data_IF_468102423494
#
_entry.id   IF_468102423494
#
_cell.length_a   1.000
_cell.length_b   1.000
_cell.length_c   1.000
_cell.angle_alpha   90.00
_cell.angle_beta   90.00
_cell.angle_gamma   90.00
#
_symmetry.space_group_name_H-M   'P 1'
#
loop_
_entity.id
_entity.type
_entity.pdbx_description
1 polymer ?
#
# COMPACT_ATOMS: atom_id res chain seq x y z
N UNK A 1 -20.51 51.17 19.55
CA UNK A 1 -20.57 49.79 18.48
C UNK A 1 -19.31 49.70 18.31
N UNK A 2 -18.77 48.78 18.96
CA UNK A 2 -17.05 48.68 18.81
C UNK A 2 -17.24 47.42 18.06
N UNK A 3 -16.48 47.10 16.91
CA UNK A 3 -15.40 45.91 16.46
C UNK A 3 -15.99 44.18 16.81
N UNK A 4 -16.88 43.87 15.99
CA UNK A 4 -17.09 42.84 16.01
C UNK A 4 -16.98 41.87 14.31
N UNK A 5 -16.10 42.98 13.53
CA UNK A 5 -15.64 42.43 12.11
C UNK A 5 -14.21 41.89 12.25
N UNK A 6 -13.56 41.90 12.93
CA UNK A 6 -12.37 42.00 12.89
C UNK A 6 -11.68 40.25 13.50
N UNK A 7 -12.56 39.64 14.08
CA UNK A 7 -12.50 38.37 14.35
C UNK A 7 -12.29 36.95 13.00
N UNK A 8 -13.93 37.40 12.46
CA UNK A 8 -13.94 36.59 10.96
C UNK A 8 -12.67 36.20 10.01
N UNK A 9 -12.00 37.59 9.91
CA UNK A 9 -10.60 37.85 9.12
C UNK A 9 -9.76 36.78 9.23
N UNK A 10 -9.45 36.45 10.55
CA UNK A 10 -8.17 35.22 11.02
C UNK A 10 -8.42 34.15 11.25
N UNK A 11 -9.66 33.60 10.87
CA UNK A 11 -10.38 32.05 10.26
C UNK A 11 -10.28 31.88 9.25
N UNK A 12 -10.41 32.82 8.17
CA UNK A 12 -10.31 32.81 6.70
C UNK A 12 -8.89 32.47 6.42
N UNK A 13 -7.70 33.22 7.34
CA UNK A 13 -6.11 33.16 6.72
C UNK A 13 -5.62 31.80 7.14
N UNK A 14 -5.85 31.10 8.20
CA UNK A 14 -5.42 29.71 8.99
C UNK A 14 -5.93 28.56 7.54
N UNK A 15 -7.05 28.94 6.61
CA UNK A 15 -7.77 27.71 5.98
C UNK A 15 -6.64 27.66 4.58
N UNK A 16 -6.22 28.41 4.37
CA UNK A 16 -5.13 28.65 3.19
C UNK A 16 -3.69 28.39 2.42
N UNK A 17 -2.97 27.59 3.58
CA UNK A 17 -1.88 27.52 3.79
C UNK A 17 -1.55 26.20 4.24
N UNK A 18 -2.35 24.75 4.87
CA UNK A 18 -1.23 23.60 4.74
C UNK A 18 -1.69 22.99 3.28
N UNK A 19 -0.59 23.50 2.54
CA UNK A 19 0.19 22.40 1.52
C UNK A 19 0.40 21.11 2.19
N UNK A 20 0.19 20.28 2.51
CA UNK A 20 0.77 19.37 3.14
C UNK A 20 1.51 18.54 2.38
N UNK A 21 2.95 19.04 2.91
CA UNK A 21 4.15 19.39 1.83
C UNK A 21 4.41 16.90 1.77
N UNK A 22 4.18 16.57 0.44
CA UNK A 22 3.70 15.45 0.03
C UNK A 22 5.15 15.10 0.53
N UNK A 23 5.78 14.04 1.78
CA UNK A 23 6.58 13.44 2.27
C UNK A 23 7.57 12.84 0.70
N UNK A 24 8.57 13.12 0.56
CA UNK A 24 9.73 12.53 -0.06
C UNK A 24 10.20 10.76 0.48
N UNK A 25 9.87 9.83 -0.66
CA UNK A 25 10.75 8.39 -0.28
C UNK A 25 12.07 8.52 0.01
N UNK A 26 12.19 8.17 1.09
CA UNK A 26 13.22 7.65 2.30
C UNK A 26 13.15 6.16 2.37
N UNK A 27 13.99 5.56 2.75
CA UNK A 27 14.40 3.91 2.69
C UNK A 27 14.09 3.80 4.08
N UNK A 28 14.45 4.70 4.87
CA UNK A 28 13.87 4.35 6.56
C UNK A 28 12.32 4.14 6.69
N UNK A 29 11.64 5.24 5.72
CA UNK A 29 10.17 4.71 5.94
C UNK A 29 9.26 3.85 4.90
N UNK A 30 10.48 3.59 3.69
CA UNK A 30 9.64 2.58 3.12
C UNK A 30 9.95 1.11 3.89
N UNK A 31 11.01 1.15 4.57
CA UNK A 31 11.56 -0.21 5.12
C UNK A 31 10.10 -0.31 6.33
N UNK A 32 10.22 0.63 7.06
CA UNK A 32 9.30 0.56 8.02
C UNK A 32 7.83 0.15 7.63
N UNK A 33 7.44 0.55 6.66
CA UNK A 33 6.20 -0.11 5.62
C UNK A 33 6.22 -1.37 5.02
N UNK A 34 7.30 -2.05 4.74
CA UNK A 34 7.58 -3.37 4.59
C UNK A 34 7.36 -3.99 5.81
N UNK A 35 8.10 -3.86 6.80
CA UNK A 35 8.10 -4.37 7.52
C UNK A 35 7.04 -4.88 8.68
N UNK A 36 5.86 -3.64 8.44
CA UNK A 36 3.98 -3.57 8.62
C UNK A 36 3.51 -4.04 7.57
N UNK A 37 3.86 -4.09 6.64
CA UNK A 37 2.94 -4.66 5.55
C UNK A 37 3.09 -6.35 5.80
N UNK A 38 4.75 -6.66 6.03
CA UNK A 38 5.10 -8.80 5.82
C UNK A 38 4.87 -8.91 7.53
N UNK A 39 4.58 -8.58 8.72
CA UNK A 39 4.86 -8.26 9.67
C UNK A 39 6.02 -9.40 10.02
N UNK A 40 6.91 -8.42 9.52
CA UNK A 40 8.83 -9.10 9.83
C UNK A 40 9.37 -8.13 10.56
N UNK A 41 10.37 -7.80 10.96
CA UNK A 41 11.96 -7.68 11.04
C UNK A 41 12.55 -7.48 10.18
N UNK A 42 12.98 -7.11 9.26
CA UNK A 42 13.82 -7.39 8.20
C UNK A 42 15.89 -7.19 9.04
N UNK A 43 15.76 -6.60 10.27
CA UNK A 43 17.43 -7.06 10.79
C UNK A 43 16.76 -8.94 11.27
N UNK A 44 15.95 -9.60 11.48
CA UNK A 44 16.27 -10.92 11.69
C UNK A 44 16.16 -11.84 10.48
N UNK A 45 15.74 -11.29 9.46
CA UNK A 45 16.03 -12.15 8.28
C UNK A 45 17.16 -11.75 7.17
N UNK A 46 18.00 -12.94 6.23
CA UNK A 46 18.59 -12.97 6.07
C UNK A 46 18.43 -12.27 4.58
N UNK A 47 18.34 -10.68 4.74
CA UNK A 47 17.79 -9.75 3.31
C UNK A 47 19.24 -9.60 2.63
N UNK A 48 19.07 -9.71 1.17
CA UNK A 48 20.19 -9.16 0.03
C UNK A 48 20.65 -7.68 0.56
N UNK A 49 22.12 -7.36 0.30
CA UNK A 49 22.26 -5.57 0.58
C UNK A 49 21.56 -5.08 -1.27
N UNK A 50 21.22 -5.68 -1.89
CA UNK A 50 20.52 -5.12 -3.10
C UNK A 50 18.99 -4.84 -3.07
N UNK A 51 18.43 -4.01 -3.78
CA UNK A 51 17.38 -4.04 -3.95
C UNK A 51 16.42 -3.47 -5.45
N UNK A 52 15.89 -4.19 -6.16
CA UNK A 52 15.48 -3.96 -7.19
C UNK A 52 14.14 -2.88 -6.86
N UNK A 53 14.49 -1.92 -7.59
CA UNK A 53 13.25 -0.63 -7.91
C UNK A 53 13.06 -0.17 -9.40
N UNK A 54 12.19 -0.51 -9.44
CA UNK A 54 11.51 0.12 -11.27
C UNK A 54 12.59 -1.17 -12.24
N UNK A 55 12.58 -2.42 -11.90
CA UNK A 55 13.24 -3.41 -12.41
C UNK A 55 14.97 -3.00 -12.38
N UNK A 56 15.41 -1.96 -11.65
CA UNK A 56 16.77 -1.26 -11.33
C UNK A 56 17.14 -1.72 -10.26
N UNK A 57 18.36 -2.50 -9.90
CA UNK A 57 19.62 -3.18 -8.72
C UNK A 57 20.03 -1.83 -8.86
N UNK A 58 19.49 -1.77 -7.19
CA UNK A 58 20.82 -0.34 -6.58
C UNK A 58 21.33 -1.66 -4.97
N UNK A 59 21.76 -1.22 -4.72
CA UNK A 59 22.46 -0.95 -3.39
C UNK A 59 21.59 -0.46 -2.64
N UNK A 60 21.74 -0.38 -1.17
CA UNK A 60 20.90 0.19 -0.50
C UNK A 60 21.89 1.53 0.33
N UNK A 61 22.71 1.69 0.14
CA UNK A 61 23.94 2.63 0.25
C UNK A 61 23.45 3.80 -1.22
N UNK A 62 23.09 3.48 -2.07
CA UNK A 62 22.74 4.50 -3.45
C UNK A 62 20.99 4.61 -3.90
N UNK A 63 20.63 3.73 -3.22
CA UNK A 63 18.68 3.94 -3.46
C UNK A 63 18.32 5.54 -3.05
N UNK A 64 18.62 5.76 -1.73
CA UNK A 64 18.25 6.76 -1.40
C UNK A 64 18.39 8.10 -2.43
N UNK A 65 19.35 8.34 -2.64
CA UNK A 65 19.33 9.06 -4.25
C UNK A 65 17.84 9.13 -4.98
N UNK A 66 17.39 8.06 -5.42
CA UNK A 66 16.84 7.42 -6.57
C UNK A 66 15.41 7.66 -5.61
N UNK A 67 15.54 7.62 -4.88
CA UNK A 67 14.21 7.55 -3.87
C UNK A 67 13.45 9.08 -3.56
N UNK A 68 14.21 9.96 -3.69
CA UNK A 68 14.02 11.44 -4.10
C UNK A 68 13.75 11.91 -4.84
N UNK A 69 13.30 11.42 -5.87
CA UNK A 69 12.50 11.91 -7.09
C UNK A 69 11.34 11.53 -7.28
N UNK A 70 10.79 10.83 -6.35
CA UNK A 70 9.48 10.18 -6.24
C UNK A 70 9.08 10.59 -4.88
N UNK A 71 7.47 10.88 -4.52
CA UNK A 71 7.04 10.57 -3.51
C UNK A 71 6.57 9.56 -2.70
N UNK A 72 6.47 9.25 -1.68
CA UNK A 72 6.40 8.30 -1.00
C UNK A 72 4.77 7.39 -1.70
N UNK A 73 3.91 8.02 -1.32
CA UNK A 73 2.68 7.53 -2.22
C UNK A 73 2.54 7.24 -4.25
N UNK A 74 3.77 7.49 -4.21
CA UNK A 74 4.28 6.85 -5.94
C UNK A 74 4.55 5.64 -5.84
N UNK A 75 5.49 5.09 -4.28
CA UNK A 75 6.00 4.08 -4.52
C UNK A 75 4.97 3.26 -4.12
N UNK A 76 4.23 2.27 -4.85
CA UNK A 76 2.77 1.57 -5.13
C UNK A 76 3.22 0.11 -4.62
N UNK A 77 4.66 -0.36 -5.61
CA UNK A 77 4.35 -1.72 -5.36
C UNK A 77 5.76 -2.20 -4.33
N UNK A 78 5.44 -2.90 -3.61
CA UNK A 78 6.23 -3.76 -2.41
C UNK A 78 6.23 -5.17 -2.38
N UNK A 79 7.02 -5.73 -2.70
CA UNK A 79 7.24 -7.51 -2.56
C UNK A 79 8.67 -7.25 -1.91
N UNK A 80 8.56 -8.72 -0.53
CA UNK A 80 9.45 -9.27 -0.37
C UNK A 80 9.51 -10.37 -0.87
N UNK A 81 10.46 -10.87 -1.95
CA UNK A 81 10.58 -12.15 -2.21
C UNK A 81 11.27 -12.96 -1.74
N UNK A 82 10.95 -14.08 -1.80
CA UNK A 82 11.84 -15.26 -1.00
C UNK A 82 12.51 -15.79 -2.28
N UNK A 83 13.71 -15.88 -2.24
CA UNK A 83 14.62 -16.70 -2.99
C UNK A 83 15.15 -17.83 -2.31
N UNK A 84 14.55 -17.82 -1.15
CA UNK A 84 15.29 -19.39 -0.78
C UNK A 84 15.47 -20.75 -1.88
N UNK A 85 14.40 -20.68 -2.70
CA UNK A 85 14.54 -22.01 -3.33
C UNK A 85 14.68 -21.91 -4.96
N UNK A 86 14.96 -20.49 -5.25
CA UNK A 86 15.77 -20.22 -6.17
C UNK A 86 17.24 -20.71 -6.66
N UNK A 87 17.37 -21.08 -7.61
CA UNK A 87 18.58 -21.78 -8.40
C UNK A 87 19.58 -20.88 -8.80
N UNK A 88 19.59 -19.53 -8.47
CA UNK A 88 20.20 -18.30 -9.15
C UNK A 88 21.63 -18.38 -8.15
N UNK A 89 22.60 -18.53 -8.90
CA UNK A 89 23.94 -19.41 -8.70
C UNK A 89 24.91 -18.81 -7.96
N UNK A 90 24.51 -17.33 -7.23
CA UNK A 90 25.76 -16.15 -6.84
C UNK A 90 24.68 -16.19 -4.94
N UNK A 91 23.87 -16.88 -4.08
CA UNK A 91 23.15 -16.53 -2.96
C UNK A 91 24.05 -16.74 -1.73
N UNK A 92 24.08 -15.47 -1.08
CA UNK A 92 24.37 -15.05 -0.07
C UNK A 92 23.40 -14.78 1.28
N UNK A 93 22.14 -14.63 0.15
CA UNK A 93 20.58 -14.27 1.27
C UNK A 93 19.46 -14.95 0.45
N UNK A 94 18.43 -14.66 1.34
CA UNK A 94 17.19 -15.32 1.06
C UNK A 94 16.35 -14.59 0.98
N UNK A 95 15.93 -13.47 1.29
CA UNK A 95 15.21 -12.58 0.46
C UNK A 95 15.81 -11.22 0.03
N UNK A 96 14.85 -10.74 -1.33
CA UNK A 96 14.95 -9.47 -1.82
C UNK A 96 13.91 -8.71 -1.89
N UNK A 97 14.02 -6.85 -1.64
CA UNK A 97 13.03 -6.09 -1.75
C UNK A 97 12.86 -5.42 -2.74
N UNK A 98 11.81 -5.93 -3.72
CA UNK A 98 11.12 -5.32 -4.85
C UNK A 98 9.71 -3.92 -4.43
N UNK A 99 10.40 -2.90 -5.10
CA UNK A 99 10.12 -1.91 -5.31
C UNK A 99 9.68 -1.61 -6.58
N UNK A 100 8.28 -0.49 -6.45
CA UNK A 100 8.49 0.33 -7.91
C UNK A 100 6.95 1.32 -8.45
N UNK A 101 7.21 2.11 -8.71
CA UNK A 101 6.13 3.23 -8.95
C UNK A 101 4.68 2.96 -9.67
N UNK A 102 4.58 1.58 -9.79
CA UNK A 102 3.57 1.08 -10.91
C UNK A 102 4.18 0.47 -12.13
N UNK A 103 4.91 -1.11 -12.03
CA UNK A 103 4.73 -1.30 -13.33
C UNK A 103 3.63 -1.95 -13.50
N UNK A 104 3.53 -2.02 -14.94
CA UNK A 104 2.42 -2.99 -15.21
C UNK A 104 2.23 -4.90 -14.89
N UNK A 105 1.60 -4.64 -13.62
CA UNK A 105 0.67 -5.62 -13.20
C UNK A 105 0.20 -6.28 -14.28
N UNK A 106 -0.35 -7.43 -14.37
CA UNK A 106 -0.98 -7.95 -15.96
C UNK A 106 -2.71 -8.06 -15.27
N UNK A 107 -3.27 -7.74 -16.36
CA UNK A 107 -4.95 -7.88 -16.28
C UNK A 107 -4.67 -9.62 -15.60
N UNK A 108 -4.74 -10.18 -15.51
CA UNK A 108 -4.97 -11.82 -15.51
C UNK A 108 -4.78 -11.52 -13.44
N UNK A 109 -3.26 -11.46 -13.62
CA UNK A 109 -2.77 -11.41 -12.03
C UNK A 109 -4.11 -10.50 -11.31
N UNK A 110 -4.35 -9.36 -11.63
CA UNK A 110 -5.33 -8.35 -11.36
C UNK A 110 -6.66 -9.12 -10.81
N UNK A 111 -7.48 -10.26 -11.79
CA UNK A 111 -8.24 -10.40 -11.71
C UNK A 111 -8.33 -11.73 -11.10
N UNK A 112 -7.14 -12.54 -10.74
CA UNK A 112 -7.10 -13.66 -9.73
C UNK A 112 -7.11 -12.82 -8.57
N UNK A 113 -6.24 -11.71 -7.89
CA UNK A 113 -6.31 -11.10 -6.78
C UNK A 113 -7.80 -10.73 -6.47
N UNK A 114 -8.24 -10.17 -7.10
CA UNK A 114 -9.90 -9.45 -7.26
C UNK A 114 -10.67 -10.38 -6.98
N UNK A 115 -10.19 -11.44 -7.67
CA UNK A 115 -11.47 -12.92 -7.51
C UNK A 115 -11.23 -13.34 -5.75
N UNK A 116 -10.32 -13.55 -5.22
CA UNK A 116 -9.75 -14.13 -4.14
C UNK A 116 -10.32 -13.34 -2.94
N UNK A 117 -10.25 -11.93 -3.35
CA UNK A 117 -10.64 -11.14 -1.95
C UNK A 117 -12.10 -11.11 -1.98
N UNK A 118 -12.47 -11.36 -3.35
CA UNK A 118 -14.11 -10.84 -3.43
C UNK A 118 -14.48 -12.09 -2.69
N UNK A 119 -14.05 -13.47 -2.84
CA UNK A 119 -14.43 -14.66 -2.51
C UNK A 119 -14.07 -14.82 -0.69
N UNK A 120 -13.27 -13.69 -0.36
CA UNK A 120 -13.29 -14.02 1.51
C UNK A 120 -13.90 -12.82 1.74
N UNK A 121 -14.35 -11.47 1.54
CA UNK A 121 -15.10 -10.82 1.48
C UNK A 121 -16.95 -11.16 1.48
N UNK A 122 -17.10 -11.93 0.43
CA UNK A 122 -18.30 -12.32 0.26
C UNK A 122 -18.96 -13.17 1.14
N UNK A 123 -17.80 -14.39 1.40
CA UNK A 123 -17.87 -15.51 2.42
C UNK A 123 -18.18 -14.70 4.14
N UNK A 124 -17.09 -13.77 4.27
CA UNK A 124 -17.29 -13.43 5.67
C UNK A 124 -17.85 -12.41 6.37
N UNK A 125 -18.47 -12.01 5.30
CA UNK A 125 -19.19 -10.50 5.77
C UNK A 125 -20.69 -10.70 5.44
N UNK A 126 -21.41 -10.27 6.66
CA UNK A 126 -23.04 -10.58 6.03
C UNK A 126 -23.54 -9.82 5.08
N UNK A 127 -24.73 -10.26 4.60
CA UNK A 127 -25.37 -9.14 4.07
C UNK A 127 -26.26 -8.18 4.22
N UNK A 128 -26.70 -8.53 5.38
CA UNK A 128 -27.63 -7.32 6.45
C UNK A 128 -26.60 -6.73 7.29
N UNK A 129 -26.11 -5.49 7.04
CA UNK A 129 -25.22 -4.22 8.29
C UNK A 129 -25.77 -4.44 9.44
N UNK A 130 -24.50 -5.32 9.97
CA UNK A 130 -24.91 -5.23 11.94
C UNK A 130 -24.20 -4.21 12.42
N UNK A 131 -24.33 -3.25 13.36
CA UNK A 131 -23.75 -2.16 14.03
C UNK A 131 -22.05 -2.37 14.62
N UNK A 132 -22.44 -3.60 15.06
CA UNK A 132 -21.06 -3.88 15.74
C UNK A 132 -20.40 -5.29 15.65
N UNK A 133 -20.45 -5.45 14.07
CA UNK A 133 -20.23 -6.77 13.46
C UNK A 133 -18.88 -6.35 13.35
N UNK A 134 -17.92 -7.74 14.15
CA UNK A 134 -16.34 -7.79 13.91
C UNK A 134 -16.12 -9.47 13.18
N UNK A 135 -15.48 -8.87 12.18
CA UNK A 135 -14.89 -10.04 11.23
C UNK A 135 -14.28 -10.63 11.66
N UNK A 136 -13.78 -11.79 12.28
CA UNK A 136 -12.39 -12.55 12.44
C UNK A 136 -11.58 -13.22 11.74
N UNK A 137 -12.24 -13.33 10.42
CA UNK A 137 -11.63 -14.09 8.75
C UNK A 137 -11.31 -13.02 7.75
N UNK A 138 -11.94 -11.43 8.20
CA UNK A 138 -11.62 -11.00 7.12
C UNK A 138 -10.22 -9.89 6.96
N UNK A 139 -9.82 -9.69 6.33
CA UNK A 139 -8.54 -9.00 5.69
C UNK A 139 -8.91 -7.85 5.66
N UNK A 140 -8.34 -6.89 6.53
CA UNK A 140 -7.89 -5.01 6.00
C UNK A 140 -7.82 -5.07 4.94
N UNK A 141 -8.73 -4.15 4.35
CA UNK A 141 -8.71 -3.06 3.33
C UNK A 141 -8.22 -2.14 3.08
N UNK A 142 -7.25 -1.30 2.20
CA UNK A 142 -6.44 -0.10 2.14
C UNK A 142 -6.73 0.12 0.66
N UNK A 143 -7.69 1.23 -0.10
CA UNK A 143 -7.82 1.73 -1.43
C UNK A 143 -7.10 2.71 -1.39
N UNK A 144 -6.30 3.17 -2.14
CA UNK A 144 -5.34 4.41 -2.05
C UNK A 144 -4.88 4.86 -0.85
N UNK A 145 -4.58 4.08 -0.34
CA UNK A 145 -3.54 4.49 1.29
C UNK A 145 -5.17 4.89 2.45
N UNK A 146 -6.14 4.75 1.79
CA UNK A 146 -7.15 5.01 3.07
C UNK A 146 -7.97 3.61 3.48
N UNK A 147 -7.66 3.59 4.88
CA UNK A 147 -8.41 2.16 5.32
C UNK A 147 -9.63 2.25 5.44
N UNK A 148 -10.53 1.13 4.72
CA UNK A 148 -12.12 1.20 4.83
C UNK A 148 -12.61 -0.29 5.75
N UNK A 149 -13.90 0.20 6.40
CA UNK A 149 -14.19 -0.36 7.00
C UNK A 149 -15.53 -1.92 6.21
N UNK A 150 -15.25 -3.02 6.86
CA UNK A 150 -15.41 -4.16 6.03
C UNK A 150 -16.18 -4.01 5.32
N UNK A 151 -17.78 -3.33 5.28
CA UNK A 151 -19.01 -3.79 4.88
C UNK A 151 -18.60 -2.46 3.52
N UNK A 152 -18.23 -1.37 3.65
CA UNK A 152 -17.58 -0.21 2.96
C UNK A 152 -16.69 -0.91 1.97
N UNK A 153 -15.90 -1.93 2.17
CA UNK A 153 -14.58 -2.18 1.47
C UNK A 153 -15.65 -3.24 0.66
N UNK A 154 -16.17 -4.45 1.37
CA UNK A 154 -17.30 -5.18 0.04
C UNK A 154 -17.93 -4.74 -1.02
N UNK A 155 -18.69 -3.27 -0.51
CA UNK A 155 -19.28 -2.85 -1.62
C UNK A 155 -18.38 -1.99 -2.86
N UNK A 156 -17.06 -1.55 -2.26
CA UNK A 156 -16.38 -0.63 -3.36
C UNK A 156 -15.92 -2.08 -4.03
N UNK A 157 -15.02 -3.30 -3.27
CA UNK A 157 -14.62 -4.27 -4.35
C UNK A 157 -15.24 -5.17 -5.09
N UNK A 158 -16.70 -5.24 -4.59
CA UNK A 158 -17.35 -5.95 -5.70
C UNK A 158 -17.91 -4.98 -6.98
N UNK A 159 -17.74 -3.70 -6.70
CA UNK A 159 -17.94 -2.86 -7.97
C UNK A 159 -16.61 -2.81 -8.55
N UNK A 160 -15.50 -2.48 -7.94
CA UNK A 160 -14.32 -2.59 -8.91
C UNK A 160 -14.07 -3.43 -10.11
N UNK A 161 -13.48 -3.01 -11.60
CA UNK A 161 -12.98 -3.83 -12.24
C UNK A 161 -11.25 -3.94 -12.84
N UNK A 162 -10.87 -4.73 -13.44
CA UNK A 162 -9.52 -4.85 -13.14
C UNK A 162 -9.07 -3.57 -14.14
N UNK A 163 -9.75 -2.61 -14.89
CA UNK A 163 -9.34 -1.74 -15.83
C UNK A 163 -9.28 -0.38 -14.49
N UNK A 164 -9.83 -0.14 -13.27
CA UNK A 164 -9.92 0.35 -12.31
C UNK A 164 -8.69 0.33 -11.62
N UNK A 165 -8.39 -0.35 -11.71
CA UNK A 165 -6.81 -1.12 -10.78
C UNK A 165 -5.55 -0.75 -11.52
N UNK A 166 -4.72 0.09 -11.09
CA UNK A 166 -3.46 0.29 -10.94
C UNK A 166 -2.31 -0.86 -10.86
N UNK A 167 -2.53 -1.44 -9.59
CA UNK A 167 -2.16 -2.65 -8.48
C UNK A 167 -2.80 -2.69 -7.52
N UNK A 168 -3.01 -4.18 -7.05
CA UNK A 168 -3.50 -4.79 -6.08
C UNK A 168 -2.55 -5.91 -5.36
N UNK A 169 -2.72 -5.96 -4.51
CA UNK A 169 -1.90 -6.80 -3.23
C UNK A 169 -2.67 -7.47 -2.46
N UNK A 170 -2.04 -8.79 -2.18
CA UNK A 170 -2.74 -9.50 -1.07
C UNK A 170 -1.93 -9.94 0.01
N UNK A 171 -1.61 -9.69 0.84
CA UNK A 171 -0.39 -9.99 1.74
C UNK A 171 -1.56 -11.23 3.07
N UNK A 172 -0.51 -11.82 3.55
CA UNK A 172 -0.88 -12.86 4.28
C UNK A 172 -1.17 -13.04 5.95
N UNK A 173 0.04 -11.32 6.17
CA UNK A 173 -0.91 -11.53 7.22
C UNK A 173 0.43 -9.94 7.49
N UNK A 174 -0.58 -8.69 8.12
CA UNK A 174 0.11 -7.49 8.64
C UNK A 174 -0.11 -6.97 9.96
N UNK A 175 0.77 -5.73 10.50
CA UNK A 175 0.97 -5.65 11.64
C UNK A 175 -0.55 -4.86 12.53
N UNK A 176 -1.44 -5.46 12.58
CA UNK A 176 -2.38 -4.69 13.56
C UNK A 176 -2.31 -3.68 14.36
N UNK A 177 -1.52 -3.64 14.98
CA UNK A 177 -1.03 -2.42 15.69
C UNK A 177 -1.22 -0.84 14.32
N UNK A 178 -0.40 -0.84 12.99
CA UNK A 178 -0.14 -0.09 11.83
C UNK A 178 -1.40 0.14 11.26
N UNK A 179 -1.89 -1.64 11.01
CA UNK A 179 -3.75 -1.28 9.65
C UNK A 179 -4.78 -1.65 10.59
N UNK A 180 -4.50 -1.84 11.66
CA UNK A 180 -5.91 -2.49 12.27
C UNK A 180 -6.08 -3.35 12.69
N UNK A 181 -6.90 -4.16 13.34
CA UNK A 181 -6.88 -5.50 14.39
C UNK A 181 -7.65 -6.88 12.87
N UNK A 182 -8.19 -6.04 11.96
CA UNK A 182 -8.27 -7.00 10.59
C UNK A 182 -6.85 -7.58 10.14
N UNK A 183 -6.32 -7.05 10.42
CA UNK A 183 -4.89 -7.18 9.44
C UNK A 183 -3.89 -8.02 10.00
N UNK A 184 -3.92 -8.76 10.77
CA UNK A 184 -3.96 -9.94 11.46
C UNK A 184 -4.45 -11.42 10.84
N UNK A 185 -5.66 -11.07 9.73
CA UNK A 185 -6.03 -11.85 9.05
C UNK A 185 -4.99 -11.71 7.64
N UNK A 186 -4.10 -10.39 7.61
CA UNK A 186 -4.20 -10.33 6.06
C UNK A 186 -4.38 -8.34 5.98
N UNK A 187 -3.65 -8.04 5.02
CA UNK A 187 -4.02 -7.19 4.43
C UNK A 187 -3.69 -6.40 2.56
N UNK A 188 -4.92 -5.78 1.83
CA UNK A 188 -5.20 -6.40 1.19
C UNK A 188 -4.89 -4.95 0.28
N UNK A 189 -3.68 -4.24 -0.25
CA UNK A 189 -3.87 -2.91 -0.94
C UNK A 189 -4.36 -2.94 -2.33
N UNK A 190 -4.98 -1.94 -2.12
CA UNK A 190 -5.37 -1.58 -3.73
C UNK A 190 -5.39 -0.26 -4.34
N UNK A 191 -4.46 0.50 -5.50
CA UNK A 191 -4.05 1.17 -5.56
C UNK A 191 -4.92 1.78 -6.92
N UNK A 192 -5.90 2.75 -7.38
CA UNK A 192 -6.67 2.77 -8.27
C UNK A 192 -6.54 3.74 -9.61
N UNK A 193 -6.40 3.21 -10.48
CA UNK A 193 -6.01 4.22 -11.97
C UNK A 193 -6.55 5.49 -11.75
N UNK A 194 -5.53 6.03 -11.54
CA UNK A 194 -5.80 7.98 -11.44
C UNK A 194 -6.56 8.60 -12.77
N UNK A 195 -7.33 8.89 -13.02
CA UNK A 195 -8.60 9.19 -14.12
C UNK A 195 -7.68 10.81 -14.43
N UNK A 196 -6.50 11.13 -15.94
CA UNK A 196 -6.46 12.11 -16.20
C UNK A 196 -4.64 11.53 -16.27
N UNK A 197 -3.95 10.75 -15.19
CA UNK A 197 -2.02 10.92 -15.24
C UNK A 197 -1.94 9.70 -16.79
N UNK A 198 -1.36 10.48 -17.49
CA UNK A 198 -0.35 10.33 -18.63
C UNK A 198 0.76 9.24 -18.09
N UNK A 199 0.53 7.37 -18.34
CA UNK A 199 1.77 7.00 -18.05
C UNK A 199 2.95 7.57 -18.36
N UNK A 200 4.00 7.73 -17.69
CA UNK A 200 5.36 8.22 -17.97
C UNK A 200 6.32 6.60 -18.75
N UNK A 201 6.27 6.60 -20.15
CA UNK A 201 6.53 5.56 -20.26
C UNK A 201 8.28 5.74 -20.15
N UNK A 202 8.91 4.48 -19.44
CA UNK A 202 10.02 4.66 -19.47
C UNK A 202 10.41 3.49 -21.01
#
# INVERSE_FOLDING_TARGET
MKNKSTILIFIICFCLSLDLTAQKADFSTIRDNIEAKFWVDLDTINLCESIIFNRIVFDSSTINSEFRKYELSEIIVTELADLSESRLIHKNCDFIILLGTGYSQSDDDKSQILGRIRENLNANVPKLKIHDFLCSKCKQVIIDGRAYEIYEAKEIVNNLTVKDIEYIADYESSDPSVYGQNAQNGLIEIYLTKKGKKKKSW
#
